data_IF_500562826547
#
_entry.id   IF_500562826547
#
_cell.length_a   1.000
_cell.length_b   1.000
_cell.length_c   1.000
_cell.angle_alpha   90.00
_cell.angle_beta   90.00
_cell.angle_gamma   90.00
#
_symmetry.space_group_name_H-M   'P 1'
#
loop_
_entity.id
_entity.type
_entity.pdbx_description
1 polymer ?
#
# COMPACT_ATOMS: atom_id res chain seq x y z
N UNK A 1 -6.90 2.45 12.10
CA UNK A 1 -7.17 1.82 10.00
C UNK A 1 -6.89 0.53 9.88
N UNK A 2 -7.95 -0.19 8.78
CA UNK A 2 -8.06 -1.02 8.17
C UNK A 2 -6.98 -0.97 6.76
N UNK A 3 -6.52 -2.22 6.14
CA UNK A 3 -5.37 -2.61 4.97
C UNK A 3 -6.67 -1.52 3.85
N UNK A 4 -7.55 -2.01 3.99
CA UNK A 4 -8.49 -1.04 2.73
C UNK A 4 -9.44 -0.09 3.20
N UNK A 5 -9.18 1.03 4.15
CA UNK A 5 -9.09 2.18 4.11
C UNK A 5 -7.95 2.66 4.09
N UNK A 6 -6.27 1.94 4.04
CA UNK A 6 -5.52 2.62 3.35
C UNK A 6 -5.35 2.67 2.02
N UNK A 7 -6.25 2.03 1.46
CA UNK A 7 -5.89 1.05 0.39
C UNK A 7 -6.54 2.36 -1.02
N UNK A 8 -7.93 2.71 -0.28
CA UNK A 8 -8.94 3.51 -0.69
C UNK A 8 -8.34 4.76 -0.71
N UNK A 9 -7.61 5.18 0.57
CA UNK A 9 -6.81 6.36 0.70
C UNK A 9 -5.72 7.23 -0.47
N UNK A 10 -5.03 5.70 -0.59
CA UNK A 10 -3.68 5.89 -1.59
C UNK A 10 -4.32 6.49 -2.80
N UNK A 11 -5.45 5.31 -3.23
CA UNK A 11 -6.45 5.52 -4.83
C UNK A 11 -6.63 7.25 -4.69
N UNK A 12 -7.55 7.37 -3.43
CA UNK A 12 -7.87 8.83 -3.43
C UNK A 12 -6.62 10.02 -3.42
N UNK A 13 -5.95 9.84 -3.34
CA UNK A 13 -4.37 10.78 -2.79
C UNK A 13 -3.09 10.25 -3.53
N UNK A 14 -3.29 9.78 -4.95
CA UNK A 14 -2.08 9.49 -5.38
C UNK A 14 -2.65 9.47 -7.00
N UNK A 15 -1.63 9.44 -8.10
CA UNK A 15 -1.82 9.49 -9.80
C UNK A 15 -1.96 7.96 -9.96
N UNK A 16 -1.78 6.78 -9.36
CA UNK A 16 -1.53 5.70 -9.43
C UNK A 16 -2.49 5.06 -9.23
N UNK A 17 -2.93 4.07 -9.91
CA UNK A 17 -3.88 3.03 -9.81
C UNK A 17 -3.98 1.80 -8.48
N UNK A 18 -4.06 2.12 -7.57
CA UNK A 18 -3.81 1.15 -6.62
C UNK A 18 -4.86 0.51 -6.75
N UNK A 19 -6.10 0.47 -6.49
CA UNK A 19 -7.44 -0.53 -6.64
C UNK A 19 -7.60 -0.84 -7.77
N UNK A 20 -8.32 -2.01 -7.62
CA UNK A 20 -8.47 -2.65 -9.07
C UNK A 20 -10.22 -3.71 -8.87
N UNK A 21 -10.84 -2.50 -8.70
CA UNK A 21 -12.46 -2.92 -8.23
C UNK A 21 -12.62 -2.33 -7.01
N UNK A 22 -13.32 -2.93 -5.99
CA UNK A 22 -12.85 -2.48 -4.33
C UNK A 22 -11.57 -2.94 -3.48
N UNK A 23 -11.34 -2.50 -2.18
CA UNK A 23 -9.97 -2.99 -1.46
C UNK A 23 -9.97 -4.23 -1.45
N UNK A 24 -11.33 -5.11 -1.05
CA UNK A 24 -11.44 -6.52 -1.41
C UNK A 24 -11.12 -6.97 -2.66
N UNK A 25 -11.32 -6.61 -3.64
CA UNK A 25 -11.46 -7.25 -4.82
C UNK A 25 -9.54 -7.22 -5.41
N UNK A 26 -9.06 -5.89 -4.96
CA UNK A 26 -7.62 -5.57 -5.32
C UNK A 26 -6.83 -6.33 -4.02
N UNK A 27 -7.10 -6.73 -3.02
CA UNK A 27 -6.42 -7.88 -2.09
C UNK A 27 -6.30 -9.25 -3.16
N UNK A 28 -7.55 -9.63 -3.54
CA UNK A 28 -7.72 -10.95 -4.53
C UNK A 28 -6.93 -11.19 -5.22
N UNK A 29 -7.00 -9.87 -6.35
CA UNK A 29 -6.20 -9.62 -7.55
C UNK A 29 -4.97 -9.91 -7.34
N UNK A 30 -4.54 -9.20 -6.50
CA UNK A 30 -2.84 -9.10 -5.49
C UNK A 30 -2.68 -10.11 -5.44
N UNK A 31 -3.36 -10.99 -4.84
CA UNK A 31 -2.40 -12.18 -4.42
C UNK A 31 -2.73 -13.31 -5.74
N UNK A 32 -3.24 -13.47 -6.81
CA UNK A 32 -3.53 -14.24 -7.82
C UNK A 32 -2.38 -13.61 -9.19
N UNK A 33 -2.19 -12.75 -9.24
CA UNK A 33 -1.39 -11.96 -9.97
C UNK A 33 -2.07 -11.18 -11.15
N UNK A 34 -3.51 -11.22 -10.85
CA UNK A 34 -4.49 -10.53 -12.16
C UNK A 34 -4.82 -8.91 -11.84
N UNK A 35 -4.20 -8.27 -11.04
CA UNK A 35 -4.12 -6.96 -10.74
C UNK A 35 -3.88 -5.94 -11.71
N UNK A 36 -4.52 -4.98 -11.62
CA UNK A 36 -4.15 -4.01 -13.57
C UNK A 36 -2.70 -3.50 -13.22
N UNK A 37 -2.33 -3.02 -12.05
CA UNK A 37 -1.06 -2.41 -11.96
C UNK A 37 -0.29 -3.43 -11.13
N UNK A 38 0.81 -3.70 -11.62
CA UNK A 38 1.81 -4.84 -11.42
C UNK A 38 2.80 -4.27 -9.92
N UNK A 39 2.93 -2.84 -10.13
CA UNK A 39 3.62 -2.31 -9.09
C UNK A 39 3.05 -2.28 -7.71
N UNK A 40 1.34 -1.93 -7.82
CA UNK A 40 0.39 -1.58 -6.80
C UNK A 40 0.17 -3.11 -6.17
N UNK A 41 -0.13 -4.20 -6.94
CA UNK A 41 -0.12 -5.67 -6.70
C UNK A 41 1.20 -6.29 -6.05
N UNK A 42 2.24 -5.74 -5.64
CA UNK A 42 3.92 -5.82 -5.60
C UNK A 42 3.28 -5.06 -4.23
N UNK A 43 2.85 -3.94 -3.63
CA UNK A 43 3.19 -3.45 -2.57
C UNK A 43 1.84 -4.10 -1.85
N UNK A 44 1.16 -4.85 -2.16
CA UNK A 44 -0.20 -5.16 -1.86
C UNK A 44 0.37 -6.45 -1.08
N UNK A 45 0.73 -7.16 -1.89
CA UNK A 45 1.31 -8.71 -1.71
C UNK A 45 2.61 -8.56 -0.76
N UNK A 46 3.31 -7.66 -0.69
CA UNK A 46 4.81 -7.50 0.24
C UNK A 46 3.93 -7.09 2.08
N UNK A 47 2.94 -6.31 1.88
CA UNK A 47 2.14 -5.70 2.92
C UNK A 47 1.17 -6.68 3.65
N UNK A 48 0.66 -8.01 3.01
CA UNK A 48 -0.08 -8.82 3.46
C UNK A 48 1.16 -9.74 3.89
N UNK A 49 1.89 -9.97 3.06
CA UNK A 49 2.95 -11.23 3.33
C UNK A 49 3.90 -10.93 4.83
N UNK A 50 4.44 -9.85 5.10
CA UNK A 50 4.83 -9.09 5.78
C UNK A 50 4.03 -8.95 7.13
N UNK A 51 3.17 -8.52 6.93
CA UNK A 51 2.43 -8.54 8.38
C UNK A 51 1.44 -9.36 8.79
N UNK A 52 1.52 -10.63 8.20
CA UNK A 52 0.63 -12.06 8.33
C UNK A 52 -0.33 -11.66 8.31
N UNK A 53 -1.40 -10.60 7.34
CA UNK A 53 -2.58 -10.30 7.29
C UNK A 53 -2.81 -11.04 5.81
N UNK A 54 -4.21 -11.08 5.76
CA UNK A 54 -5.06 -11.78 4.54
C UNK A 54 -6.16 -11.06 3.96
N UNK A 55 -6.30 -9.66 4.57
CA UNK A 55 -8.00 -9.15 4.10
C UNK A 55 -7.59 -7.63 4.49
N UNK A 56 -8.38 -6.97 3.32
CA UNK A 56 -8.61 -5.64 3.52
C UNK A 56 -9.32 -5.35 4.83
N UNK A 57 -9.87 -6.48 5.24
CA UNK A 57 -10.58 -5.63 6.61
C UNK A 57 -9.33 -5.67 8.16
N UNK A 58 -8.32 -5.83 7.78
CA UNK A 58 -7.18 -6.48 8.71
C UNK A 58 -6.94 -5.01 9.32
N UNK A 59 -6.33 -5.15 10.24
CA UNK A 59 -5.89 -3.57 10.98
C UNK A 59 -4.53 -4.05 10.67
N UNK A 60 -4.05 -2.41 10.54
CA UNK A 60 -2.95 -2.31 10.41
C UNK A 60 -2.29 -0.93 11.21
N UNK A 61 -0.75 -0.85 11.49
CA UNK A 61 -0.37 0.28 11.89
C UNK A 61 0.84 0.80 10.99
N UNK A 62 0.90 1.89 11.22
CA UNK A 62 1.80 2.78 10.20
C UNK A 62 3.12 2.13 10.51
N UNK A 63 4.03 2.41 10.95
CA UNK A 63 5.60 1.19 11.14
C UNK A 63 5.58 -0.12 10.86
N UNK A 64 4.64 -0.74 10.76
CA UNK A 64 4.82 -2.41 10.20
C UNK A 64 4.73 -2.01 8.88
N UNK A 65 3.44 -1.15 8.48
CA UNK A 65 2.97 -1.35 7.24
C UNK A 65 4.37 -0.50 5.95
N UNK A 66 4.92 0.67 6.71
CA UNK A 66 6.39 0.91 6.14
C UNK A 66 7.22 0.39 5.78
N UNK A 67 7.58 -0.78 7.13
CA UNK A 67 8.60 -1.52 7.01
C UNK A 67 8.56 -2.65 6.13
N UNK A 68 7.12 -3.20 6.28
CA UNK A 68 7.08 -4.39 5.32
C UNK A 68 6.92 -4.12 3.37
N UNK A 69 7.41 -2.41 3.27
CA UNK A 69 7.62 -1.96 1.91
C UNK A 69 9.02 -1.89 1.29
N UNK A 70 9.82 -2.56 2.89
CA UNK A 70 11.30 -1.73 2.49
C UNK A 70 11.93 -2.98 1.35
N UNK A 71 11.55 -4.16 1.22
CA UNK A 71 11.97 -5.18 0.26
C UNK A 71 11.75 -4.39 -1.08
N UNK A 72 10.62 -4.17 -1.35
CA UNK A 72 10.24 -3.58 -2.36
C UNK A 72 11.18 -2.33 -3.12
N UNK A 73 10.94 -1.61 -2.01
CA UNK A 73 11.96 -0.34 -2.14
C UNK A 73 13.41 -0.56 -2.57
N UNK A 74 13.96 -1.81 -1.76
CA UNK A 74 14.85 -2.23 -2.30
C UNK A 74 15.10 -2.92 -3.37
N UNK A 75 14.59 -3.74 -4.27
CA UNK A 75 14.67 -4.41 -5.70
C UNK A 75 14.15 -2.87 -6.74
N UNK A 76 13.68 -1.82 -6.36
CA UNK A 76 13.47 -0.95 -7.28
C UNK A 76 14.44 0.09 -7.31
N UNK A 77 15.68 0.28 -6.06
CA UNK A 77 16.85 0.51 -6.24
C UNK A 77 18.03 0.31 -6.76
N UNK A 78 17.60 -0.91 -7.10
CA UNK A 78 18.62 -1.32 -8.31
C UNK A 78 19.09 -0.88 -9.36
N UNK A 79 19.94 -0.80 -9.92
CA UNK A 79 20.07 -0.24 -11.34
C UNK A 79 19.59 -0.22 -12.31
N UNK A 80 19.16 -1.64 -12.96
CA UNK A 80 17.92 -2.13 -13.77
C UNK A 80 16.36 -2.00 -13.70
N UNK A 81 16.02 -1.64 -12.45
CA UNK A 81 15.12 -1.97 -11.90
C UNK A 81 14.34 0.09 -13.03
N UNK A 82 13.28 -0.62 -13.12
CA UNK A 82 11.99 0.28 -13.68
C UNK A 82 11.27 1.52 -12.49
N UNK A 83 11.93 2.77 -12.89
CA UNK A 83 11.90 4.26 -12.28
C UNK A 83 10.34 4.26 -11.75
N UNK A 84 9.06 3.60 -12.74
CA UNK A 84 8.15 3.90 -12.36
C UNK A 84 7.51 3.07 -10.89
N UNK A 85 8.52 1.68 -10.56
CA UNK A 85 8.03 0.86 -9.44
C UNK A 85 8.99 1.68 -8.03
N UNK A 86 9.52 2.40 -8.39
CA UNK A 86 10.25 3.15 -7.27
C UNK A 86 9.57 4.12 -6.97
N UNK A 87 9.11 5.39 -7.43
CA UNK A 87 8.12 6.19 -7.59
C UNK A 87 7.23 5.93 -6.88
N UNK A 88 6.44 4.61 -7.45
CA UNK A 88 5.32 4.49 -7.06
C UNK A 88 5.41 3.72 -5.15
N UNK A 89 6.39 3.22 -5.07
CA UNK A 89 6.63 2.28 -3.55
C UNK A 89 6.91 4.20 -2.91
N UNK A 90 7.85 5.03 -3.21
CA UNK A 90 7.95 6.22 -2.59
C UNK A 90 6.25 6.94 -2.43
N UNK A 91 6.09 7.59 -3.46
CA UNK A 91 4.24 7.71 -2.91
C UNK A 91 3.65 7.16 -1.83
N UNK A 92 3.35 5.80 -1.93
CA UNK A 92 3.05 5.01 -1.60
C UNK A 92 3.64 4.99 0.18
N UNK A 93 4.87 5.12 0.43
CA UNK A 93 5.87 5.21 1.46
C UNK A 93 5.07 6.75 2.26
N UNK A 94 5.13 7.76 1.46
CA UNK A 94 5.04 9.11 1.90
C UNK A 94 3.84 9.55 1.99
N UNK A 95 2.51 8.66 1.52
CA UNK A 95 0.94 9.11 1.65
C UNK A 95 0.22 8.19 2.97
N UNK A 96 1.29 7.05 2.71
CA UNK A 96 0.46 6.03 4.06
C UNK A 96 0.90 6.77 5.42
N UNK A 97 2.07 7.22 5.49
CA UNK A 97 2.29 8.59 6.19
C UNK A 97 1.48 9.88 6.78
N UNK A 98 0.76 10.58 5.45
CA UNK A 98 0.02 11.43 5.79
C UNK A 98 -1.70 10.75 5.95
N UNK A 99 -2.03 9.45 6.03
CA UNK A 99 -3.19 9.04 6.15
C UNK A 99 -3.43 8.84 7.43
N UNK A 100 -2.06 8.19 8.21
CA UNK A 100 -1.99 8.01 9.72
C UNK A 100 -2.25 9.27 10.49
N UNK A 101 -1.19 10.55 9.89
CA UNK A 101 -1.06 11.90 10.83
C UNK A 101 -2.64 12.50 10.49
N UNK A 102 -3.46 12.27 9.78
CA UNK A 102 -4.73 12.68 9.53
C UNK A 102 -6.03 12.07 10.61
N UNK A 103 -5.57 10.40 10.65
CA UNK A 103 -6.56 9.95 11.60
C UNK A 103 -5.81 10.21 13.15
N UNK A 104 -4.64 10.49 13.05
CA UNK A 104 -4.25 10.75 14.45
C UNK A 104 -4.87 12.43 14.64
N UNK A 105 -4.96 13.05 13.87
CA UNK A 105 -5.13 14.44 14.04
C UNK A 105 -6.94 14.49 14.63
N UNK A 106 -7.73 13.72 13.53
CA UNK A 106 -9.13 13.65 13.87
C UNK A 106 -9.50 12.94 15.06
N UNK A 107 -8.66 11.91 15.59
CA UNK A 107 -8.83 11.15 16.68
C UNK A 107 -8.39 12.69 18.10
N UNK A 108 -8.08 13.36 17.75
CA UNK A 108 -7.68 14.78 18.48
C UNK A 108 -8.27 15.89 18.92
N UNK A 109 -9.12 16.22 17.48
CA UNK A 109 -10.36 16.96 17.69
C UNK A 109 -11.44 16.44 17.82
N UNK A 110 -11.56 15.00 18.83
CA UNK A 110 -12.84 14.69 19.58
C UNK A 110 -12.46 15.16 20.92
#
# INVERSE_FOLDING_TARGET
MTLGELLQYLEDHTDYDILDGTPAETVARSKDGSHKNAYAAEVVTSALAKLGIDSADDVIERVPFVNALAPVRLKYMADDAPVEGFRLVEKVIATTDAAFNEEVLAQKGK
#
